data_IF_185260025563
#
_entry.id   IF_185260025563
#
_cell.length_a   1.000
_cell.length_b   1.000
_cell.length_c   1.000
_cell.angle_alpha   90.00
_cell.angle_beta   90.00
_cell.angle_gamma   90.00
#
_symmetry.space_group_name_H-M   'P 1'
#
loop_
_entity.id
_entity.type
_entity.pdbx_description
1 polymer ?
#
# COMPACT_ATOMS: atom_id res chain seq x y z
N UNK A 1 -6.04 13.09 0.78
CA UNK A 1 -6.38 14.58 0.52
C UNK A 1 -5.76 15.62 1.54
N UNK A 2 -5.00 15.15 2.55
CA UNK A 2 -4.37 16.32 3.20
C UNK A 2 -2.92 16.53 2.71
N UNK A 3 -2.60 15.67 1.77
CA UNK A 3 -1.18 15.97 0.87
C UNK A 3 -0.77 17.40 0.48
N UNK A 4 0.55 17.99 0.57
CA UNK A 4 0.39 19.13 0.06
C UNK A 4 1.80 19.03 -0.83
N UNK A 5 2.26 19.59 -2.11
CA UNK A 5 2.95 19.36 -2.38
C UNK A 5 4.68 19.79 -1.81
N UNK A 6 4.71 20.26 -0.69
CA UNK A 6 6.00 19.89 0.23
C UNK A 6 6.26 17.75 0.68
N UNK A 7 4.86 17.63 0.75
CA UNK A 7 4.64 16.09 1.35
C UNK A 7 5.92 15.03 0.10
N UNK A 8 5.63 15.77 -1.15
CA UNK A 8 6.26 15.10 -2.21
C UNK A 8 7.51 15.13 -2.68
N UNK A 9 8.69 14.36 -2.41
CA UNK A 9 9.80 13.84 -3.04
C UNK A 9 9.73 13.23 -4.18
N UNK A 10 9.69 13.93 -5.11
CA UNK A 10 9.82 12.76 -6.59
C UNK A 10 10.96 12.98 -7.12
N UNK A 11 11.98 13.08 -6.38
CA UNK A 11 13.47 13.12 -7.05
C UNK A 11 13.86 11.37 -5.81
N UNK A 12 13.49 11.37 -4.42
CA UNK A 12 13.41 10.56 -3.41
C UNK A 12 12.37 9.25 -3.97
N UNK A 13 11.98 9.79 -4.76
CA UNK A 13 10.47 9.39 -4.85
C UNK A 13 9.62 9.08 -3.83
N UNK A 14 9.33 9.79 -2.53
CA UNK A 14 8.78 9.52 -1.46
C UNK A 14 7.57 10.78 -1.50
N UNK A 15 6.56 9.79 -0.92
CA UNK A 15 5.12 10.42 -0.13
C UNK A 15 5.40 10.25 1.39
N UNK A 16 5.77 11.45 1.79
CA UNK A 16 5.39 11.57 3.54
C UNK A 16 3.99 11.87 4.20
N UNK A 17 3.98 10.80 4.60
CA UNK A 17 2.38 11.07 4.98
C UNK A 17 2.59 11.47 6.45
N UNK A 18 2.28 12.76 6.81
CA UNK A 18 2.11 13.62 7.91
C UNK A 18 1.43 14.59 8.61
N UNK A 19 0.05 14.27 7.63
CA UNK A 19 -1.17 15.12 7.97
C UNK A 19 -2.40 13.93 8.15
N UNK A 20 -3.35 14.59 8.40
CA UNK A 20 -4.42 13.75 8.21
C UNK A 20 -5.83 15.18 7.79
N UNK A 21 -6.52 14.75 7.15
CA UNK A 21 -7.59 15.66 6.65
C UNK A 21 -8.61 15.44 7.11
N UNK A 22 -9.95 16.03 7.86
CA UNK A 22 -10.90 16.43 7.85
C UNK A 22 -12.41 17.12 7.14
N UNK A 23 -13.11 17.24 7.18
CA UNK A 23 -14.54 18.21 7.26
C UNK A 23 -15.48 18.48 7.74
N UNK A 24 -15.19 19.74 8.37
CA UNK A 24 -16.49 19.79 9.30
C UNK A 24 -17.03 21.06 9.46
N UNK A 25 -18.26 21.01 9.80
CA UNK A 25 -19.47 22.11 9.21
C UNK A 25 -18.67 22.84 7.74
N UNK A 26 -18.47 22.43 7.02
CA UNK A 26 -17.99 22.89 5.65
C UNK A 26 -16.70 23.07 5.55
N UNK A 27 -15.82 23.02 6.73
CA UNK A 27 -14.53 23.85 6.92
C UNK A 27 -13.16 22.51 6.48
N UNK A 28 -12.32 23.45 5.70
CA UNK A 28 -11.29 21.90 5.88
C UNK A 28 -10.63 21.70 6.71
N UNK A 29 -10.37 20.77 8.09
CA UNK A 29 -9.55 21.02 8.61
C UNK A 29 -8.25 19.33 8.40
N UNK A 30 -6.84 20.51 8.40
CA UNK A 30 -5.82 19.64 8.32
C UNK A 30 -4.94 19.20 10.06
N UNK A 31 -5.16 18.38 10.33
CA UNK A 31 -4.87 18.05 11.79
C UNK A 31 -3.48 16.74 11.96
N UNK A 32 -2.31 16.54 12.88
CA UNK A 32 -1.65 15.76 12.85
C UNK A 32 -2.34 14.60 12.29
N UNK A 33 -1.79 12.88 12.21
CA UNK A 33 -2.32 11.56 12.28
C UNK A 33 -2.63 11.33 13.97
N UNK A 34 -3.80 10.61 14.04
CA UNK A 34 -4.10 10.45 15.14
C UNK A 34 -3.01 9.65 16.13
N UNK A 35 -2.13 8.94 15.49
CA UNK A 35 -0.94 8.03 15.99
C UNK A 35 0.11 8.13 15.53
N UNK A 36 1.35 7.87 16.81
CA UNK A 36 2.73 8.12 15.60
C UNK A 36 3.08 7.33 14.61
N UNK A 37 2.83 6.23 14.58
CA UNK A 37 2.78 4.92 13.82
C UNK A 37 2.35 5.57 12.29
N UNK A 38 0.76 6.12 12.10
CA UNK A 38 0.24 6.88 11.01
C UNK A 38 0.96 7.71 9.75
N UNK A 39 2.29 8.43 10.79
CA UNK A 39 3.46 9.07 10.04
C UNK A 39 4.48 8.00 9.23
N UNK A 40 4.27 8.03 8.05
CA UNK A 40 5.30 7.24 7.43
C UNK A 40 6.02 7.55 6.33
N UNK A 41 6.97 7.09 5.88
CA UNK A 41 7.03 7.62 4.41
C UNK A 41 7.00 6.06 3.23
N UNK A 42 6.22 6.71 2.15
CA UNK A 42 5.71 5.24 1.36
C UNK A 42 6.67 5.67 -0.05
N UNK A 43 7.73 5.15 -0.70
CA UNK A 43 8.52 4.97 -1.88
C UNK A 43 7.45 4.88 -2.47
N UNK A 44 7.38 5.40 -3.74
CA UNK A 44 6.93 5.53 -5.20
C UNK A 44 7.21 4.35 -5.74
N UNK A 45 6.33 3.88 -7.19
CA UNK A 45 7.27 3.37 -7.91
C UNK A 45 7.21 4.32 -8.83
N UNK A 46 8.58 4.13 -9.78
CA UNK A 46 9.07 5.14 -10.96
C UNK A 46 7.91 5.88 -11.71
N UNK A 47 6.81 4.88 -12.40
CA UNK A 47 5.80 5.33 -12.95
C UNK A 47 4.86 6.59 -12.16
N UNK A 48 4.71 6.31 -11.08
CA UNK A 48 4.12 7.06 -10.11
C UNK A 48 4.54 8.76 -9.37
N UNK A 49 6.13 8.04 -9.60
CA UNK A 49 6.85 9.34 -9.37
C UNK A 49 6.62 10.41 -10.35
N UNK A 50 6.74 10.03 -11.75
CA UNK A 50 6.56 10.72 -13.12
C UNK A 50 5.03 11.61 -13.00
N UNK A 51 4.29 10.46 -12.70
CA UNK A 51 3.18 11.49 -13.50
C UNK A 51 2.86 12.51 -11.99
N UNK A 52 3.17 11.69 -10.89
CA UNK A 52 3.39 13.20 -10.01
C UNK A 52 4.08 14.49 -10.12
N UNK A 53 5.30 14.35 -10.82
CA UNK A 53 5.80 15.46 -11.30
C UNK A 53 5.36 16.18 -12.55
N UNK A 54 4.63 15.63 -13.41
CA UNK A 54 4.11 16.03 -14.43
C UNK A 54 2.84 16.67 -13.88
N UNK A 55 2.24 16.33 -12.72
CA UNK A 55 0.61 16.55 -11.96
C UNK A 55 1.16 17.89 -11.52
N UNK A 56 2.19 17.88 -10.98
CA UNK A 56 2.79 18.99 -9.68
C UNK A 56 3.11 20.32 -10.58
N UNK A 57 3.57 19.97 -11.73
CA UNK A 57 3.94 20.75 -12.75
C UNK A 57 2.77 21.62 -13.30
N UNK A 58 1.51 20.85 -13.36
CA UNK A 58 0.34 21.21 -14.05
C UNK A 58 -0.39 22.40 -13.06
N UNK A 59 0.36 22.16 -11.90
CA UNK A 59 -0.63 23.65 -10.77
C UNK A 59 0.27 24.88 -10.74
N UNK A 60 -1.20 25.64 -11.69
CA UNK A 60 -0.54 26.74 -11.57
C UNK A 60 -0.79 27.65 -10.22
N UNK A 61 -0.06 28.69 -10.23
CA UNK A 61 -0.23 29.62 -9.19
C UNK A 61 -0.15 28.80 -7.59
N UNK A 62 0.43 27.10 -7.56
CA UNK A 62 0.51 26.71 -5.93
C UNK A 62 1.56 26.86 -5.61
N UNK A 63 1.45 26.97 -4.23
CA UNK A 63 2.84 26.76 -3.07
C UNK A 63 2.77 25.49 -2.23
N UNK A 64 3.99 25.13 -2.34
CA UNK A 64 4.36 24.17 -1.19
C UNK A 64 3.94 23.67 -0.28
N UNK A 65 2.96 24.29 -0.04
CA UNK A 65 1.94 24.47 1.41
C UNK A 65 0.41 24.14 1.23
N UNK A 66 0.16 24.43 -0.34
CA UNK A 66 -0.99 24.19 -0.70
C UNK A 66 -1.69 22.60 -0.69
N UNK A 67 -2.85 22.30 -0.26
CA UNK A 67 -3.23 20.94 -0.90
C UNK A 67 -3.36 20.66 -2.00
N UNK A 68 -2.74 19.73 -2.75
CA UNK A 68 -2.68 18.95 -4.14
C UNK A 68 -4.13 18.59 -4.56
N UNK A 69 -4.38 18.28 -3.56
CA UNK A 69 -6.08 17.26 -4.34
C UNK A 69 -7.41 18.12 -3.59
N UNK A 70 -7.84 19.42 -4.07
CA UNK A 70 -8.43 20.45 -3.51
C UNK A 70 -9.88 19.50 -3.82
N UNK A 71 -9.98 18.80 -3.09
CA UNK A 71 -11.91 17.98 -3.50
C UNK A 71 -11.79 17.12 -2.03
N UNK A 72 -13.29 17.16 -1.92
CA UNK A 72 -14.18 16.55 -0.84
C UNK A 72 -14.05 14.84 -0.81
N UNK A 73 -14.09 14.20 -0.07
CA UNK A 73 -14.23 12.89 0.00
C UNK A 73 -15.79 12.16 -0.45
N UNK A 74 -16.74 13.18 -0.75
CA UNK A 74 -17.83 13.41 -1.38
C UNK A 74 -17.47 12.92 -2.77
N UNK A 75 -16.70 13.83 -3.22
CA UNK A 75 -16.28 14.14 -4.70
C UNK A 75 -15.71 12.79 -4.68
N UNK A 76 -14.53 12.46 -4.10
CA UNK A 76 -14.28 11.35 -4.38
C UNK A 76 -15.02 10.02 -4.47
N UNK A 77 -16.48 9.92 -3.67
CA UNK A 77 -17.44 8.73 -3.49
C UNK A 77 -18.16 8.99 -4.81
N UNK A 78 -18.69 10.02 -5.56
CA UNK A 78 -19.24 9.81 -6.84
C UNK A 78 -18.51 9.95 -7.73
N UNK A 79 -17.42 10.18 -8.24
CA UNK A 79 -15.85 10.27 -8.82
C UNK A 79 -16.23 8.09 -9.12
N UNK A 80 -15.63 8.26 -8.13
CA UNK A 80 -15.64 6.08 -8.05
C UNK A 80 -17.07 5.61 -8.63
N UNK A 81 -17.90 6.00 -8.12
CA UNK A 81 -19.65 5.47 -8.72
C UNK A 81 -19.35 5.78 -10.07
N UNK A 82 -18.92 6.44 -11.18
CA UNK A 82 -18.95 7.65 -12.15
C UNK A 82 -18.16 6.24 -13.20
N UNK A 83 -16.70 6.30 -12.18
CA UNK A 83 -15.69 5.45 -13.15
C UNK A 83 -16.39 4.11 -13.23
N UNK A 84 -16.73 3.50 -11.61
CA UNK A 84 -16.82 2.34 -12.05
C UNK A 84 -18.28 1.70 -12.37
N UNK A 85 -19.08 2.54 -12.77
CA UNK A 85 -20.22 2.41 -13.92
C UNK A 85 -19.51 2.59 -15.36
N UNK A 86 -18.98 3.44 -15.96
CA UNK A 86 -17.77 3.73 -17.55
C UNK A 86 -17.45 2.27 -17.37
N UNK A 87 -16.73 1.72 -16.32
CA UNK A 87 -15.52 0.42 -17.08
C UNK A 87 -16.64 -0.50 -17.13
N UNK A 88 -17.70 -0.93 -16.33
CA UNK A 88 -18.61 -2.13 -16.33
C UNK A 88 -18.17 -2.65 -15.26
N UNK A 89 -17.20 -2.22 -14.24
CA UNK A 89 -16.91 -2.96 -12.97
C UNK A 89 -17.44 -2.53 -11.80
N UNK A 90 -17.48 -3.35 -10.81
CA UNK A 90 -18.02 -3.82 -9.70
C UNK A 90 -17.65 -2.57 -9.22
N UNK A 91 -18.38 -1.76 -8.31
CA UNK A 91 -18.06 -0.45 -7.37
C UNK A 91 -17.74 -1.04 -6.06
N UNK A 92 -16.00 -0.58 -6.02
CA UNK A 92 -15.49 -0.99 -4.53
C UNK A 92 -15.83 0.73 -3.87
N UNK A 93 -15.51 1.03 -2.01
CA UNK A 93 -15.06 1.97 -1.62
C UNK A 93 -13.84 2.69 -1.67
N UNK A 94 -13.97 3.84 -1.08
CA UNK A 94 -12.46 4.16 -1.56
C UNK A 94 -11.87 3.75 -0.30
N UNK A 95 -12.03 3.05 0.79
CA UNK A 95 -11.17 2.16 2.00
C UNK A 95 -10.52 0.87 0.92
N UNK A 96 -11.84 0.58 0.40
CA UNK A 96 -11.90 -0.87 -0.43
C UNK A 96 -10.85 -0.86 -1.60
N UNK A 97 -9.87 0.46 -1.85
CA UNK A 97 -8.43 0.61 -2.70
C UNK A 97 -7.51 -0.09 -1.91
N UNK A 98 -7.56 0.44 -0.48
CA UNK A 98 -6.76 0.25 0.84
C UNK A 98 -6.70 -1.89 0.67
N UNK A 99 -7.70 -2.25 0.81
CA UNK A 99 -7.96 -3.63 0.98
C UNK A 99 -7.12 -4.36 -0.18
N UNK A 100 -7.29 -3.78 -1.69
CA UNK A 100 -7.58 -4.38 -2.78
C UNK A 100 -5.93 -4.13 -2.88
N UNK A 101 -5.11 -3.42 -2.56
CA UNK A 101 -3.60 -3.06 -2.74
C UNK A 101 -2.83 -3.76 -1.55
N UNK A 102 -3.56 -4.16 -0.20
CA UNK A 102 -3.49 -5.06 0.80
C UNK A 102 -3.21 -6.48 0.24
N UNK A 103 -4.27 -7.24 0.14
CA UNK A 103 -4.58 -8.55 -0.77
C UNK A 103 -3.09 -8.42 -2.34
N UNK A 104 -3.20 -7.74 -2.41
CA UNK A 104 -2.30 -8.12 -4.20
C UNK A 104 -1.00 -7.54 -3.80
N UNK A 105 -0.58 -6.96 -2.36
CA UNK A 105 0.63 -7.49 -1.83
C UNK A 105 0.81 -8.31 -1.09
N UNK A 106 -0.06 -9.35 -0.77
CA UNK A 106 0.10 -10.72 -0.50
C UNK A 106 0.59 -11.32 -1.30
N UNK A 107 -0.60 -11.53 -2.10
CA UNK A 107 -0.17 -12.51 -3.59
C UNK A 107 1.10 -12.28 -4.24
N UNK A 108 1.62 -11.29 -3.52
CA UNK A 108 3.33 -11.23 -4.32
C UNK A 108 4.20 -11.23 -3.29
N UNK A 109 3.57 -12.40 -2.08
CA UNK A 109 4.89 -12.63 -1.47
C UNK A 109 5.45 -11.96 -0.20
N UNK A 110 4.88 -10.49 -0.33
CA UNK A 110 5.24 -9.35 0.66
C UNK A 110 4.90 -9.83 2.30
N UNK A 111 6.01 -9.89 3.36
CA UNK A 111 4.98 -9.99 4.55
C UNK A 111 4.32 -9.22 5.18
N UNK A 112 3.69 -9.72 5.90
CA UNK A 112 2.34 -9.05 6.54
C UNK A 112 3.47 -7.68 7.37
N UNK A 113 4.33 -7.74 8.01
CA UNK A 113 5.02 -6.71 8.86
C UNK A 113 5.54 -5.25 7.48
N UNK A 114 6.13 -5.99 6.69
CA UNK A 114 5.96 -5.02 5.22
C UNK A 114 4.66 -4.12 4.98
N UNK A 115 3.77 -5.06 4.55
CA UNK A 115 2.32 -4.32 4.12
C UNK A 115 1.76 -3.61 5.59
N UNK A 116 2.33 -3.88 6.67
CA UNK A 116 1.34 -2.97 7.81
C UNK A 116 2.27 -1.87 7.77
N UNK A 117 3.31 -1.58 7.87
CA UNK A 117 4.48 -0.13 7.73
C UNK A 117 4.17 0.42 6.66
N UNK A 118 3.73 0.04 5.51
CA UNK A 118 3.33 0.70 4.32
C UNK A 118 2.09 1.47 4.25
N UNK A 119 1.08 0.81 4.59
CA UNK A 119 -0.06 1.15 4.78
C UNK A 119 -0.38 1.81 6.29
N UNK A 120 0.22 1.86 7.11
CA UNK A 120 0.41 2.64 8.73
C UNK A 120 -0.58 1.62 9.61
N UNK A 121 -0.73 0.30 9.33
CA UNK A 121 -1.13 -0.26 10.74
C UNK A 121 -0.73 0.09 11.87
N UNK A 122 -1.73 0.18 12.99
CA UNK A 122 -1.26 0.04 14.40
C UNK A 122 -0.62 -0.72 14.83
N UNK A 123 -1.91 -2.07 14.67
CA UNK A 123 -1.44 -3.57 15.54
C UNK A 123 -1.45 -4.29 14.04
N UNK A 124 -0.33 -5.16 14.33
CA UNK A 124 -0.25 -6.35 13.52
C UNK A 124 -1.77 -7.62 13.58
N UNK A 125 -2.42 -7.19 14.71
CA UNK A 125 -3.93 -7.29 14.38
C UNK A 125 -4.86 -7.21 13.35
N UNK A 126 -4.44 -6.18 12.57
CA UNK A 126 -5.38 -6.07 11.57
C UNK A 126 -4.80 -6.68 10.31
N UNK A 127 -3.29 -6.50 10.17
CA UNK A 127 -2.77 -7.35 9.40
C UNK A 127 -3.56 -9.34 9.27
N UNK A 128 -3.60 -9.38 10.77
CA UNK A 128 -3.56 -10.95 11.30
C UNK A 128 -5.63 -11.07 10.44
N UNK A 129 -6.27 -9.71 9.94
CA UNK A 129 -7.68 -9.99 9.64
C UNK A 129 -7.64 -10.83 8.13
N UNK A 130 -6.17 -10.57 7.18
CA UNK A 130 -5.67 -11.03 6.31
C UNK A 130 -5.10 -12.46 5.97
N UNK A 131 -4.79 -12.64 7.32
CA UNK A 131 -3.95 -14.05 7.87
C UNK A 131 -4.54 -15.33 6.93
N UNK A 132 -5.81 -15.28 6.64
CA UNK A 132 -6.19 -16.75 5.44
C UNK A 132 -5.81 -16.44 4.23
N UNK A 133 -5.33 -15.35 3.56
CA UNK A 133 -4.66 -15.03 2.24
C UNK A 133 -3.18 -15.01 2.47
N UNK A 134 -2.14 -14.98 3.61
CA UNK A 134 -1.06 -15.90 2.98
C UNK A 134 -0.86 -17.28 3.45
N UNK A 135 -0.08 -17.49 2.20
CA UNK A 135 0.04 -18.76 2.02
C UNK A 135 0.14 -19.91 2.95
N UNK A 136 -0.12 -20.50 3.36
CA UNK A 136 0.04 -21.62 4.43
C UNK A 136 1.49 -22.27 3.71
N UNK A 137 2.78 -22.04 4.46
CA UNK A 137 4.14 -22.23 3.81
C UNK A 137 4.35 -23.56 4.57
N UNK A 138 3.66 -24.02 5.92
CA UNK A 138 4.44 -25.29 6.32
C UNK A 138 4.67 -26.34 5.67
N UNK A 139 4.83 -26.29 4.34
CA UNK A 139 5.05 -27.53 3.33
C UNK A 139 6.17 -27.35 2.61
N UNK A 140 6.71 -25.89 2.57
CA UNK A 140 7.31 -25.07 1.43
C UNK A 140 8.63 -24.97 2.80
N UNK A 141 8.46 -24.39 3.37
CA UNK A 141 9.43 -24.44 4.95
C UNK A 141 9.97 -25.71 5.41
N UNK A 142 9.23 -27.10 5.36
CA UNK A 142 9.73 -28.51 5.76
C UNK A 142 10.34 -28.71 4.26
N UNK A 143 10.39 -28.62 3.16
CA UNK A 143 11.03 -28.14 1.65
C UNK A 143 11.86 -27.72 2.08
N UNK A 144 12.55 -26.41 2.12
CA UNK A 144 13.66 -25.83 2.58
C UNK A 144 14.78 -26.48 3.41
N UNK A 145 14.09 -26.68 5.00
CA UNK A 145 14.77 -27.26 5.75
C UNK A 145 15.16 -29.09 5.01
N UNK A 146 14.36 -29.24 4.46
CA UNK A 146 15.05 -30.36 3.88
C UNK A 146 15.96 -30.76 3.07
N UNK A 147 15.61 -30.03 1.97
CA UNK A 147 16.93 -29.23 0.40
C UNK A 147 18.41 -28.98 1.44
N UNK A 148 17.98 -27.71 2.59
CA UNK A 148 19.04 -27.38 3.17
C UNK A 148 19.99 -28.38 3.99
N UNK A 149 19.10 -29.34 4.70
CA UNK A 149 20.03 -30.77 5.27
C UNK A 149 20.65 -31.33 4.72
N UNK A 150 20.36 -32.08 3.06
CA UNK A 150 20.09 -32.42 2.00
C UNK A 150 21.61 -32.11 1.87
N UNK A 151 22.08 -31.05 1.49
CA UNK A 151 23.13 -30.08 0.82
C UNK A 151 23.94 -30.05 1.79
N UNK A 152 23.70 -29.71 3.12
CA UNK A 152 25.34 -29.99 4.09
C UNK A 152 25.42 -30.91 4.85
N UNK A 153 24.82 -31.96 4.65
CA UNK A 153 25.11 -33.66 4.90
C UNK A 153 25.68 -34.47 3.34
N UNK A 154 25.55 -34.08 2.28
CA UNK A 154 25.86 -34.29 0.98
C UNK A 154 24.90 -35.84 0.53
N UNK A 155 23.91 -35.57 1.51
CA UNK A 155 22.72 -36.97 0.98
C UNK A 155 21.95 -36.17 0.19
N UNK A 156 22.42 -36.59 -1.02
CA UNK A 156 21.79 -36.71 -2.40
C UNK A 156 22.37 -37.77 -3.05
N UNK A 157 20.48 -38.44 -3.04
CA UNK A 157 20.46 -39.70 -3.53
C UNK A 157 21.18 -41.09 -3.46
N UNK A 158 20.03 -42.03 -3.00
CA UNK A 158 20.25 -43.14 -3.53
C UNK A 158 18.92 -42.85 -4.28
N UNK A 159 18.88 -43.51 -5.70
CA UNK A 159 17.79 -43.17 -6.31
C UNK A 159 17.37 -44.98 -6.11
N UNK A 160 15.65 -44.87 -5.43
CA UNK A 160 15.52 -46.57 -6.05
C UNK A 160 15.64 -46.86 -7.03
N UNK A 161 16.59 -47.30 -7.24
CA UNK A 161 16.66 -48.41 -8.52
C UNK A 161 15.74 -49.71 -8.30
N UNK A 162 14.63 -49.88 -8.12
CA UNK A 162 14.09 -51.02 -8.03
C UNK A 162 13.16 -52.08 -9.14
N UNK A 163 13.57 -52.85 -9.61
CA UNK A 163 13.01 -53.90 -10.81
C UNK A 163 12.04 -54.26 -10.86
#
# INVERSE_FOLDING_TARGET
>A
LALTAADIDVEAKVIHINKSYQRIDGEDIITDPKTPKSRRDIVMPDFLAEEMKEYLSSLYGFTRDNRIFMITKSYLHKEMTRGAKKAGVKRITIHGLRHSHISYLINRGFSAVAIGNRVGHESQSITFHYAHMFPTEQQEMAAVLNREFCERTGSLEKGDDVK
#
